data_IF_294355896647
#
_entry.id   IF_294355896647
#
_cell.length_a   1.000
_cell.length_b   1.000
_cell.length_c   1.000
_cell.angle_alpha   90.00
_cell.angle_beta   90.00
_cell.angle_gamma   90.00
#
_symmetry.space_group_name_H-M   'P 1'
#
loop_
_entity.id
_entity.type
_entity.pdbx_description
1 polymer ?
#
# COMPACT_ATOMS: atom_id res chain seq x y z
N UNK A 1 11.97 4.48 -19.90
CA UNK A 1 11.85 3.67 -18.81
C UNK A 1 11.34 4.85 -17.83
N UNK A 2 10.74 3.82 -16.92
CA UNK A 2 10.14 4.59 -15.80
C UNK A 2 11.63 4.40 -14.36
N UNK A 3 11.12 4.90 -13.76
CA UNK A 3 12.05 5.04 -12.24
C UNK A 3 11.32 5.43 -11.00
N UNK A 4 11.51 4.76 -9.84
CA UNK A 4 10.77 5.36 -8.55
C UNK A 4 10.59 6.60 -8.82
N UNK A 5 11.64 7.35 -9.21
CA UNK A 5 10.59 8.90 -8.83
C UNK A 5 9.92 9.00 -9.53
N UNK A 6 9.57 8.27 -10.68
CA UNK A 6 8.43 8.62 -11.59
C UNK A 6 6.97 8.33 -11.09
N UNK A 7 6.87 7.44 -9.70
CA UNK A 7 5.65 7.03 -9.36
C UNK A 7 4.37 8.34 -8.86
N UNK A 8 4.97 9.56 -8.62
CA UNK A 8 3.54 10.44 -8.54
C UNK A 8 3.22 10.40 -9.89
N UNK A 9 3.82 10.70 -11.32
CA UNK A 9 3.35 10.85 -12.64
C UNK A 9 2.57 9.93 -12.58
N UNK A 10 2.96 8.71 -12.79
CA UNK A 10 2.37 7.13 -12.62
C UNK A 10 0.99 7.07 -12.20
N UNK A 11 0.81 7.94 -10.77
CA UNK A 11 -0.84 7.80 -10.11
C UNK A 11 -1.64 8.79 -10.87
N UNK A 12 -1.17 9.75 -11.86
CA UNK A 12 -2.22 10.10 -12.75
C UNK A 12 -2.20 10.18 -13.22
N UNK A 13 -1.51 9.43 -14.53
CA UNK A 13 -1.58 8.77 -15.76
C UNK A 13 -2.63 7.65 -16.18
N UNK A 14 -3.59 7.52 -17.06
CA UNK A 14 -4.61 6.95 -17.63
C UNK A 14 -4.02 5.31 -17.63
N UNK A 15 -2.84 5.22 -18.11
CA UNK A 15 -2.12 4.78 -19.11
C UNK A 15 -0.40 4.86 -19.05
N UNK A 16 0.18 3.91 -19.08
CA UNK A 16 1.89 4.03 -19.01
C UNK A 16 2.34 3.16 -20.47
N UNK A 17 3.06 3.69 -21.30
CA UNK A 17 3.66 3.23 -21.85
C UNK A 17 5.05 3.57 -22.13
N UNK A 18 6.16 2.39 -22.58
CA UNK A 18 7.48 2.91 -22.60
C UNK A 18 8.30 2.05 -23.21
N UNK A 19 9.38 2.42 -23.90
CA UNK A 19 10.18 2.04 -24.92
C UNK A 19 11.17 1.13 -24.73
N UNK A 20 11.54 0.60 -23.10
CA UNK A 20 12.18 -0.32 -22.81
C UNK A 20 11.38 -1.02 -21.38
N UNK A 21 11.94 -2.46 -21.15
CA UNK A 21 11.29 -3.10 -20.29
C UNK A 21 10.92 -4.17 -20.39
N UNK A 22 10.03 -4.95 -19.90
CA UNK A 22 9.43 -6.03 -19.79
C UNK A 22 8.47 -6.07 -18.45
N UNK A 23 7.93 -7.58 -18.50
CA UNK A 23 6.47 -8.00 -17.53
C UNK A 23 7.05 -7.77 -16.25
N UNK A 24 8.50 -7.38 -15.72
CA UNK A 24 8.88 -7.49 -14.63
C UNK A 24 9.91 -6.12 -14.36
N UNK A 25 9.25 -5.46 -15.37
CA UNK A 25 9.96 -3.43 -15.41
C UNK A 25 9.24 -2.82 -14.68
N UNK A 26 10.20 -2.04 -13.82
CA UNK A 26 9.04 -1.15 -12.97
C UNK A 26 7.79 -0.41 -13.41
N UNK A 27 8.08 -0.13 -14.66
CA UNK A 27 7.02 0.33 -15.14
C UNK A 27 5.59 -0.49 -15.00
N UNK A 28 5.47 -1.42 -15.51
CA UNK A 28 4.93 -3.19 -15.51
C UNK A 28 4.28 -3.47 -14.26
N UNK A 29 5.27 -3.10 -13.24
CA UNK A 29 4.81 -4.31 -11.65
C UNK A 29 4.32 -2.92 -11.26
N UNK A 30 4.50 -1.18 -10.98
CA UNK A 30 3.98 -0.41 -10.64
C UNK A 30 2.58 0.03 -11.28
N UNK A 31 2.02 -0.13 -12.56
CA UNK A 31 1.07 -0.04 -13.51
C UNK A 31 0.59 -0.92 -12.96
N UNK A 32 0.96 -2.13 -13.16
CA UNK A 32 -0.07 -3.50 -12.47
C UNK A 32 -0.47 -3.08 -11.23
N UNK A 33 0.17 -2.77 -10.04
CA UNK A 33 -0.38 -2.19 -8.89
C UNK A 33 -1.59 -1.29 -8.48
N UNK A 34 -1.21 -0.40 -9.62
CA UNK A 34 -1.70 0.77 -9.69
C UNK A 34 -3.27 0.33 -10.05
N UNK A 35 -3.53 -0.91 -11.00
CA UNK A 35 -4.67 -0.89 -11.88
C UNK A 35 -4.52 -0.14 -13.03
N UNK A 36 -3.57 0.63 -13.13
CA UNK A 36 -3.39 1.43 -14.69
C UNK A 36 -3.00 0.68 -15.93
N UNK A 37 -3.18 0.84 -17.31
CA UNK A 37 -3.31 0.05 -18.11
C UNK A 37 -1.54 0.83 -18.69
N UNK A 38 -0.50 -0.80 -18.88
CA UNK A 38 0.69 -0.65 -19.39
C UNK A 38 0.99 -1.43 -20.42
N UNK A 39 1.73 -0.80 -21.38
CA UNK A 39 2.56 -1.42 -22.59
C UNK A 39 3.97 -0.76 -22.49
N UNK A 40 4.82 -1.91 -22.16
CA UNK A 40 6.20 -1.64 -21.73
C UNK A 40 7.16 -2.65 -22.91
N UNK A 41 7.89 -1.70 -23.01
CA UNK A 41 8.93 -2.43 -24.11
C UNK A 41 8.50 -1.91 -25.26
N UNK A 42 7.82 -1.23 -25.79
CA UNK A 42 7.87 -1.07 -27.25
C UNK A 42 8.91 -0.10 -27.91
N UNK A 43 9.93 -0.54 -28.30
CA UNK A 43 11.35 -0.67 -28.95
C UNK A 43 11.09 -0.04 -30.51
N UNK A 44 9.75 0.33 -30.95
CA UNK A 44 9.84 0.68 -32.20
C UNK A 44 8.84 2.48 -31.65
N UNK A 45 9.28 2.58 -30.91
CA UNK A 45 9.19 4.51 -30.36
C UNK A 45 10.16 5.41 -30.25
N UNK A 46 10.44 6.11 -31.19
CA UNK A 46 11.36 7.07 -31.39
C UNK A 46 10.73 8.46 -30.43
N UNK A 47 11.54 8.97 -29.16
CA UNK A 47 11.06 9.55 -28.37
C UNK A 47 11.97 10.96 -28.79
N UNK A 48 11.23 12.02 -28.78
CA UNK A 48 12.54 13.63 -29.01
C UNK A 48 11.70 14.13 -27.72
N UNK A 49 12.33 13.92 -26.43
CA UNK A 49 12.49 14.65 -25.32
C UNK A 49 12.52 16.37 -25.22
N UNK A 50 12.95 16.79 -25.75
CA UNK A 50 13.27 18.39 -26.26
C UNK A 50 12.14 18.96 -27.27
N UNK A 51 11.63 18.24 -27.79
CA UNK A 51 10.41 18.48 -28.96
C UNK A 51 9.20 17.61 -28.47
N UNK A 52 9.08 17.39 -26.98
CA UNK A 52 7.55 16.61 -26.27
C UNK A 52 7.06 16.22 -27.49
N UNK A 53 7.62 15.14 -28.69
CA UNK A 53 6.61 14.40 -29.46
C UNK A 53 7.78 13.02 -29.42
N UNK A 54 6.43 12.33 -29.85
CA UNK A 54 7.00 10.53 -30.52
C UNK A 54 6.71 10.04 -31.83
N UNK A 55 7.61 9.65 -32.50
CA UNK A 55 7.05 8.74 -33.39
C UNK A 55 6.83 7.27 -33.26
N UNK A 56 5.90 6.89 -33.81
CA UNK A 56 5.54 5.27 -33.79
C UNK A 56 4.85 5.05 -35.03
N UNK A 57 5.06 4.38 -36.00
CA UNK A 57 4.73 3.19 -36.82
C UNK A 57 4.46 4.42 -38.08
N UNK A 58 5.55 5.16 -38.10
CA UNK A 58 5.26 6.42 -38.93
C UNK A 58 4.55 7.45 -39.08
N UNK A 59 3.78 7.69 -37.92
CA UNK A 59 3.26 8.75 -37.48
C UNK A 59 4.03 9.34 -35.98
N UNK A 60 3.44 10.91 -36.37
CA UNK A 60 4.03 12.03 -34.80
C UNK A 60 2.97 12.14 -34.26
N UNK A 61 3.21 12.19 -32.85
CA UNK A 61 1.90 12.48 -31.46
C UNK A 61 3.07 13.65 -31.03
N UNK A 62 2.32 14.79 -30.39
CA UNK A 62 2.69 15.15 -29.91
C UNK A 62 2.40 15.62 -28.48
N UNK A 63 2.59 16.08 -27.26
CA UNK A 63 1.75 16.17 -26.12
C UNK A 63 0.45 16.94 -26.48
N UNK A 64 -0.46 15.90 -25.50
CA UNK A 64 -2.47 16.57 -25.95
C UNK A 64 -2.71 15.47 -27.02
N UNK A 65 -2.08 14.88 -27.64
CA UNK A 65 -2.43 13.66 -28.74
C UNK A 65 -2.90 12.75 -27.89
N UNK A 66 -4.20 12.13 -28.58
CA UNK A 66 -4.79 11.27 -28.08
C UNK A 66 -4.26 9.47 -28.46
N UNK A 67 -3.81 8.71 -27.87
CA UNK A 67 -3.24 7.28 -28.30
C UNK A 67 -4.15 6.73 -26.81
N UNK A 68 -4.94 5.01 -27.55
CA UNK A 68 -5.37 4.24 -26.53
C UNK A 68 -4.25 2.95 -26.51
N UNK A 69 -4.07 2.27 -25.39
CA UNK A 69 -3.59 1.56 -24.90
C UNK A 69 -4.24 0.02 -24.28
N UNK A 70 -4.01 -1.41 -25.41
CA UNK A 70 -4.36 -2.56 -24.84
C UNK A 70 -3.00 -3.23 -24.20
N UNK A 71 -3.44 -2.94 -22.77
CA UNK A 71 -2.15 -3.36 -21.40
C UNK A 71 -2.20 -5.26 -22.22
N UNK A 72 -3.10 -5.74 -22.69
CA UNK A 72 -3.62 -7.37 -22.84
C UNK A 72 -2.31 -7.95 -24.29
N UNK A 73 -2.71 -7.16 -24.89
CA UNK A 73 -2.53 -7.49 -26.39
C UNK A 73 -1.09 -7.06 -27.25
N UNK A 74 -0.42 -6.15 -25.97
CA UNK A 74 0.17 -4.87 -26.19
C UNK A 74 0.22 -4.17 -27.55
N UNK A 75 -1.22 -3.87 -27.94
CA UNK A 75 -1.32 -2.76 -29.12
C UNK A 75 -1.66 -1.80 -28.70
N UNK A 76 -1.35 -0.28 -29.25
CA UNK A 76 -0.90 1.25 -29.20
C UNK A 76 -2.01 1.49 -30.65
N UNK A 77 -3.01 1.97 -30.44
CA UNK A 77 -4.03 3.06 -31.23
C UNK A 77 -4.19 4.25 -31.22
N UNK A 78 -3.93 4.95 -32.57
CA UNK A 78 -3.33 6.53 -32.29
C UNK A 78 -4.25 7.49 -32.59
N UNK A 79 -5.40 6.86 -31.89
CA UNK A 79 -7.27 7.69 -31.91
C UNK A 79 -7.34 6.78 -30.54
N UNK A 80 -8.56 7.66 -29.88
CA UNK A 80 -8.96 7.78 -28.74
C UNK A 80 -10.25 6.61 -29.04
N UNK A 81 -10.21 5.42 -28.41
CA UNK A 81 -11.24 3.98 -28.76
C UNK A 81 -11.76 4.35 -27.36
N UNK A 82 -13.26 4.02 -27.36
CA UNK A 82 -13.82 3.14 -26.72
C UNK A 82 -13.32 2.27 -25.43
N UNK A 83 -13.56 2.83 -24.14
CA UNK A 83 -13.06 1.74 -23.24
C UNK A 83 -14.32 1.19 -22.61
N UNK A 84 -14.26 0.25 -22.17
CA UNK A 84 -14.94 -0.59 -21.00
C UNK A 84 -14.49 -0.88 -19.66
N UNK A 85 -15.28 -0.68 -18.66
CA UNK A 85 -14.17 -0.75 -17.22
C UNK A 85 -14.37 -2.38 -17.46
N UNK A 86 -13.47 -2.65 -16.60
CA UNK A 86 -13.02 -4.69 -16.43
C UNK A 86 -14.43 -5.25 -15.54
N UNK A 87 -15.22 -5.89 -15.76
CA UNK A 87 -16.24 -6.49 -15.25
C UNK A 87 -16.03 -8.26 -15.70
N UNK A 88 -16.53 -8.31 -14.03
CA UNK A 88 -16.78 -10.18 -14.68
C UNK A 88 -17.96 -10.68 -15.29
N UNK A 89 -18.20 -10.50 -16.45
CA UNK A 89 -19.50 -11.00 -16.95
C UNK A 89 -19.27 -11.84 -18.10
N UNK A 90 -20.16 -12.41 -18.37
CA UNK A 90 -20.70 -13.20 -19.65
C UNK A 90 -19.78 -14.86 -19.34
N UNK A 91 -19.69 -15.28 -20.06
CA UNK A 91 -18.65 -16.53 -19.91
C UNK A 91 -17.76 -16.71 -19.02
N UNK A 92 -17.09 -15.57 -18.70
CA UNK A 92 -15.49 -15.85 -17.55
C UNK A 92 -16.82 -15.22 -15.85
N UNK A 93 -17.55 -15.29 -16.00
CA UNK A 93 -18.44 -14.93 -14.78
C UNK A 93 -19.28 -16.45 -14.48
N UNK A 94 -19.42 -17.54 -15.62
CA UNK A 94 -20.17 -18.55 -15.26
C UNK A 94 -19.30 -19.39 -14.86
N UNK A 95 -17.64 -19.27 -15.32
CA UNK A 95 -16.90 -20.29 -15.24
C UNK A 95 -16.33 -19.87 -13.74
N UNK A 96 -16.46 -18.71 -13.35
CA UNK A 96 -16.18 -18.03 -11.66
C UNK A 96 -17.46 -18.71 -10.77
N UNK A 97 -18.80 -18.51 -11.37
CA UNK A 97 -20.03 -19.33 -10.22
C UNK A 97 -19.84 -20.54 -10.42
N UNK A 98 -19.19 -21.31 -11.29
CA UNK A 98 -19.02 -22.78 -11.34
C UNK A 98 -17.85 -22.63 -10.31
N UNK A 99 -16.95 -22.36 -10.02
CA UNK A 99 -15.79 -22.33 -9.60
C UNK A 99 -16.07 -22.50 -7.84
N UNK A 100 -16.79 -21.28 -7.67
CA UNK A 100 -17.40 -21.00 -6.32
C UNK A 100 -18.50 -21.98 -6.17
N UNK A 101 -19.11 -22.55 -6.94
CA UNK A 101 -19.93 -23.77 -6.19
C UNK A 101 -18.70 -25.35 -6.17
N UNK A 102 -18.02 -25.40 -6.42
CA UNK A 102 -16.97 -26.39 -6.17
C UNK A 102 -15.62 -26.24 -4.93
N UNK A 103 -15.36 -24.94 -5.24
CA UNK A 103 -14.62 -24.42 -4.31
C UNK A 103 -14.64 -24.72 -2.74
N UNK A 104 -13.38 -25.00 -1.72
CA UNK A 104 -13.88 -25.47 -0.31
C UNK A 104 -13.05 -24.05 0.58
N UNK A 105 -12.21 -23.93 -0.34
CA UNK A 105 -11.15 -22.20 0.51
C UNK A 105 -11.95 -21.07 -0.20
N UNK A 106 -11.55 -19.78 0.50
CA UNK A 106 -12.04 -18.26 0.54
C UNK A 106 -10.79 -17.50 0.24
N UNK A 107 -11.02 -17.20 -1.10
CA UNK A 107 -10.03 -16.40 -1.76
C UNK A 107 -10.14 -15.04 -1.14
N UNK A 108 -9.48 -14.54 -0.27
CA UNK A 108 -9.18 -13.39 0.23
C UNK A 108 -7.82 -12.75 -0.51
N UNK A 109 -8.41 -11.32 -0.47
CA UNK A 109 -7.04 -10.13 -1.32
C UNK A 109 -5.93 -9.41 0.10
N UNK A 110 -4.91 -8.91 -1.14
CA UNK A 110 -4.29 -7.80 0.05
C UNK A 110 -4.82 -6.89 -0.71
N UNK A 111 -5.27 -5.78 0.73
CA UNK A 111 -6.08 -4.34 0.44
C UNK A 111 -5.98 -3.56 1.61
N UNK A 112 -4.99 -2.40 1.23
CA UNK A 112 -4.44 -1.65 2.47
C UNK A 112 -5.55 -0.33 2.33
N UNK A 113 -6.44 -0.03 1.75
CA UNK A 113 -7.23 1.09 1.39
C UNK A 113 -8.56 0.80 1.22
N UNK A 114 -9.57 1.47 1.52
CA UNK A 114 -10.51 1.19 1.44
C UNK A 114 -11.69 0.93 -0.06
N UNK A 115 -10.65 2.05 -0.94
CA UNK A 115 -11.06 2.10 -2.52
C UNK A 115 -10.63 0.65 -3.07
N UNK A 116 -9.33 0.18 -2.78
CA UNK A 116 -8.60 -1.28 -3.11
C UNK A 116 -9.59 -2.20 -2.19
N UNK A 117 -9.99 -1.96 -1.38
CA UNK A 117 -11.14 -3.25 -0.60
C UNK A 117 -12.73 -3.34 -0.91
N UNK A 118 -12.93 -2.48 -1.75
CA UNK A 118 -14.55 -2.57 -2.40
C UNK A 118 -14.26 -2.63 -4.07
N UNK A 119 -13.29 -2.26 -4.72
CA UNK A 119 -12.48 -2.84 -6.01
C UNK A 119 -12.43 -4.52 -5.60
N UNK A 120 -11.82 -5.46 -4.97
CA UNK A 120 -11.34 -6.22 -4.18
C UNK A 120 -12.89 -7.46 -3.97
N UNK A 121 -13.53 -6.69 -3.40
CA UNK A 121 -15.39 -7.16 -3.19
C UNK A 121 -15.66 -6.87 -4.76
N UNK A 122 -15.70 -5.90 -5.33
CA UNK A 122 -16.52 -5.98 -6.56
C UNK A 122 -16.15 -7.14 -7.57
N UNK A 123 -14.46 -7.48 -7.77
CA UNK A 123 -13.89 -8.42 -8.10
C UNK A 123 -14.21 -10.12 -7.51
N UNK A 124 -14.94 -10.41 -6.65
CA UNK A 124 -15.17 -11.45 -5.86
C UNK A 124 -14.67 -11.64 -4.70
N UNK A 125 -13.59 -11.14 -4.00
CA UNK A 125 -12.79 -11.25 -3.39
C UNK A 125 -13.90 -11.43 -1.44
N UNK A 126 -13.42 -12.45 -0.74
CA UNK A 126 -13.95 -12.88 0.06
C UNK A 126 -13.68 -12.47 1.40
N UNK A 127 -13.08 -11.85 1.74
CA UNK A 127 -12.24 -10.97 2.94
C UNK A 127 -10.92 -10.29 2.18
N UNK A 128 -10.49 -9.68 3.37
CA UNK A 128 -9.15 -9.48 3.18
C UNK A 128 -7.82 -10.36 3.88
N UNK A 129 -7.11 -11.09 2.92
CA UNK A 129 -6.22 -11.76 3.45
C UNK A 129 -4.90 -11.28 4.17
N UNK A 130 -4.40 -9.86 3.79
CA UNK A 130 -3.36 -9.04 4.29
C UNK A 130 -4.02 -7.45 3.95
N UNK A 131 -3.98 -7.25 5.26
CA UNK A 131 -3.58 -5.39 5.45
C UNK A 131 -2.44 -5.13 6.01
N UNK A 132 -1.57 -4.22 5.37
CA UNK A 132 -0.21 -3.77 5.67
C UNK A 132 -0.83 -2.58 6.61
N UNK A 133 -0.38 -2.05 8.04
CA UNK A 133 -0.55 -1.03 8.17
C UNK A 133 0.37 -0.05 8.34
N UNK A 134 1.46 -0.47 7.74
CA UNK A 134 2.47 0.18 7.54
C UNK A 134 2.07 1.30 6.52
N UNK A 135 1.61 1.03 5.73
CA UNK A 135 1.51 2.11 4.45
C UNK A 135 0.58 3.24 4.79
N UNK A 136 -0.76 3.29 6.15
CA UNK A 136 -0.97 4.41 6.94
C UNK A 136 -0.19 5.01 7.37
N UNK A 137 0.83 4.75 7.55
CA UNK A 137 1.58 5.70 8.35
C UNK A 137 2.59 6.86 7.63
N UNK A 138 2.73 6.54 5.96
CA UNK A 138 3.80 7.31 4.84
C UNK A 138 2.72 8.13 4.80
N UNK A 139 1.41 8.73 5.29
CA UNK A 139 0.68 9.77 4.94
C UNK A 139 1.13 11.19 5.50
N UNK A 140 0.88 12.38 4.58
CA UNK A 140 1.43 13.62 6.12
C UNK A 140 1.01 13.79 6.74
N UNK A 141 -0.03 13.69 7.21
CA UNK A 141 -0.89 14.07 8.52
C UNK A 141 -0.27 12.86 9.85
N UNK A 142 0.21 11.81 9.33
CA UNK A 142 0.56 11.02 10.70
C UNK A 142 2.24 10.67 10.24
N UNK A 143 2.93 10.51 9.16
CA UNK A 143 4.51 10.27 9.51
C UNK A 143 5.38 11.04 10.40
N UNK A 144 4.56 12.15 10.96
CA UNK A 144 5.14 13.56 11.93
C UNK A 144 4.64 12.67 13.15
N UNK A 145 3.78 11.89 13.49
CA UNK A 145 3.28 11.66 15.05
C UNK A 145 4.41 10.12 14.88
N UNK A 146 4.73 8.99 13.77
CA UNK A 146 4.99 8.05 13.56
C UNK A 146 6.88 8.22 13.90
N UNK A 147 7.17 9.76 13.45
CA UNK A 147 8.57 9.82 13.39
C UNK A 147 8.71 10.18 15.21
N UNK A 148 7.78 10.64 15.43
CA UNK A 148 7.55 11.20 17.27
C UNK A 148 7.65 9.92 18.00
N UNK A 149 7.08 8.54 17.73
CA UNK A 149 7.35 7.70 18.51
C UNK A 149 8.46 6.95 18.42
N UNK A 150 8.65 6.76 17.24
CA UNK A 150 10.36 6.62 16.76
C UNK A 150 11.25 7.00 17.71
N UNK A 151 11.64 8.23 17.76
CA UNK A 151 12.22 9.15 18.41
C UNK A 151 12.59 9.51 20.17
N UNK A 152 11.23 8.47 20.56
CA UNK A 152 10.94 8.88 21.96
C UNK A 152 12.08 8.55 22.67
N UNK A 153 12.14 8.83 23.88
CA UNK A 153 13.20 8.52 24.73
C UNK A 153 12.71 7.47 26.04
N UNK A 154 11.16 7.72 26.06
CA UNK A 154 10.68 7.20 27.16
C UNK A 154 9.33 6.57 26.61
N UNK A 155 8.86 5.43 27.42
CA UNK A 155 7.75 4.74 27.36
C UNK A 155 6.25 6.06 27.09
N UNK A 156 6.49 6.83 28.10
CA UNK A 156 5.63 7.51 28.42
C UNK A 156 5.98 8.51 27.07
N UNK A 157 6.42 9.39 26.78
CA UNK A 157 6.61 9.94 25.41
C UNK A 157 6.32 9.18 23.74
N UNK A 158 6.33 7.82 24.02
CA UNK A 158 5.87 7.02 22.82
C UNK A 158 4.63 6.68 23.17
N UNK A 159 4.29 6.61 24.03
CA UNK A 159 2.41 6.16 24.43
C UNK A 159 1.50 7.94 23.78
N UNK A 160 2.41 8.87 24.60
CA UNK A 160 1.81 9.89 24.06
C UNK A 160 1.91 10.57 22.42
N UNK A 161 2.89 10.01 21.56
CA UNK A 161 2.64 9.77 19.93
C UNK A 161 1.74 8.66 19.86
N UNK A 162 1.67 7.72 20.41
CA UNK A 162 0.68 6.48 19.78
C UNK A 162 -0.69 6.74 20.36
N UNK A 163 -0.88 7.40 21.27
CA UNK A 163 -2.21 8.31 21.27
C UNK A 163 -2.98 9.15 20.06
N UNK A 164 -1.96 9.52 19.45
CA UNK A 164 -1.92 10.62 17.94
C UNK A 164 -2.51 9.55 17.26
N UNK A 165 -1.64 8.34 17.11
CA UNK A 165 -1.97 7.69 15.69
C UNK A 165 -3.52 6.79 16.09
N UNK A 166 -3.64 6.06 17.18
CA UNK A 166 -4.35 5.42 18.05
C UNK A 166 -6.00 5.28 16.79
N UNK A 167 -6.17 7.22 17.36
CA UNK A 167 -7.69 6.92 16.50
C UNK A 167 -7.58 7.49 14.49
N UNK A 168 -6.38 7.75 14.59
CA UNK A 168 -6.27 7.68 12.96
C UNK A 168 -6.55 6.18 12.26
N UNK A 169 -5.50 5.49 12.72
CA UNK A 169 -6.14 3.97 12.60
C UNK A 169 -7.10 3.27 12.88
N UNK A 170 -7.87 3.85 13.87
CA UNK A 170 -9.27 2.95 13.97
C UNK A 170 -10.03 3.73 13.09
N UNK A 171 -10.19 4.84 12.57
CA UNK A 171 -10.56 5.74 11.67
C UNK A 171 -10.60 5.05 9.91
N UNK A 172 -9.53 4.20 9.88
CA UNK A 172 -9.08 3.36 8.79
C UNK A 172 -9.39 1.97 8.29
N UNK A 173 -9.74 1.67 9.99
CA UNK A 173 -9.86 0.30 9.85
C UNK A 173 -11.34 0.21 10.12
N UNK A 174 -12.25 1.25 10.54
CA UNK A 174 -13.71 1.32 10.45
C UNK A 174 -14.04 1.08 8.91
N UNK A 175 -13.25 2.40 8.45
CA UNK A 175 -13.38 2.25 6.16
C UNK A 175 -12.87 0.80 5.72
N UNK A 176 -12.82 0.13 6.30
CA UNK A 176 -12.25 -1.02 5.33
C UNK A 176 -13.03 -1.87 6.29
N UNK A 177 -13.34 -2.08 7.32
CA UNK A 177 -14.84 -2.95 7.22
C UNK A 177 -15.86 -2.75 7.13
N UNK A 178 -16.27 -1.27 6.71
CA UNK A 178 -17.49 -0.79 6.18
C UNK A 178 -17.30 -1.47 4.72
N UNK A 179 -16.46 -1.45 4.03
CA UNK A 179 -16.02 -1.59 2.60
C UNK A 179 -16.01 -3.06 2.44
N UNK A 180 -15.82 -4.27 2.71
CA UNK A 180 -15.98 -5.39 3.43
C UNK A 180 -17.31 -5.63 3.73
N UNK A 181 -18.23 -4.99 4.70
CA UNK A 181 -19.53 -5.59 4.18
C UNK A 181 -19.89 -7.24 5.45
N UNK A 182 -19.21 -7.15 6.42
CA UNK A 182 -19.08 -8.43 7.45
C UNK A 182 -17.97 -9.24 6.60
N UNK A 183 -17.35 -9.51 5.02
CA UNK A 183 -16.34 -10.18 5.15
C UNK A 183 -15.08 -9.77 6.04
N UNK A 184 -14.56 -10.88 5.96
CA UNK A 184 -13.58 -11.30 6.99
C UNK A 184 -11.96 -10.49 6.57
N UNK A 185 -11.95 -9.58 7.63
CA UNK A 185 -10.68 -8.88 7.54
C UNK A 185 -9.47 -8.97 8.34
N UNK A 186 -8.16 -9.02 7.76
CA UNK A 186 -6.94 -9.72 8.49
C UNK A 186 -6.15 -8.88 8.68
N UNK A 187 -5.87 -7.83 9.72
CA UNK A 187 -5.22 -7.10 9.88
C UNK A 187 -3.73 -7.13 10.22
N UNK A 188 -2.69 -6.81 9.70
CA UNK A 188 -1.08 -7.11 10.01
C UNK A 188 -0.90 -5.94 10.90
N UNK A 189 -0.31 -6.46 12.18
CA UNK A 189 0.65 -5.01 12.97
C UNK A 189 1.92 -4.58 12.21
N UNK A 190 2.26 -4.12 12.78
CA UNK A 190 3.48 -2.78 12.09
C UNK A 190 4.74 -3.87 11.55
N UNK A 191 5.03 -4.31 10.56
CA UNK A 191 5.71 -5.36 10.01
C UNK A 191 7.55 -4.94 9.73
N UNK A 192 7.23 -3.59 9.26
CA UNK A 192 9.05 -3.23 8.88
C UNK A 192 9.39 -2.60 9.73
N UNK A 193 11.40 -2.33 9.28
CA UNK A 193 12.05 -1.64 10.82
C UNK A 193 11.60 -0.58 10.27
N UNK A 194 11.84 -0.13 12.11
CA UNK A 194 11.60 1.49 11.94
C UNK A 194 12.02 2.60 11.70
N UNK A 195 13.56 2.38 10.88
CA UNK A 195 14.10 3.08 10.04
C UNK A 195 13.37 3.59 8.98
N UNK A 196 12.64 2.76 8.32
CA UNK A 196 11.99 3.22 6.96
C UNK A 196 11.29 3.97 7.32
N UNK A 197 10.99 4.74 8.20
CA UNK A 197 10.65 5.96 8.87
C UNK A 197 10.70 7.11 8.29
N UNK A 198 11.96 6.93 9.04
CA UNK A 198 12.94 8.01 8.90
C UNK A 198 13.38 8.86 7.91
N UNK A 199 13.73 9.71 7.74
CA UNK A 199 14.23 10.70 6.33
C UNK A 199 15.58 10.10 6.11
N UNK A 200 16.47 10.16 4.81
CA UNK A 200 17.64 10.01 4.80
C UNK A 200 17.97 11.56 3.91
N UNK A 201 17.56 12.16 3.52
CA UNK A 201 17.95 13.74 2.97
C UNK A 201 18.12 14.55 4.55
N UNK A 202 19.62 15.14 4.27
CA UNK A 202 19.64 16.26 5.10
C UNK A 202 18.74 17.09 5.66
N UNK A 203 18.52 18.06 4.93
CA UNK A 203 16.99 18.78 4.93
C UNK A 203 15.69 17.93 5.87
N UNK A 204 15.53 17.13 5.68
CA UNK A 204 14.35 16.37 6.17
C UNK A 204 14.38 15.81 7.38
N UNK A 205 15.85 15.47 7.94
CA UNK A 205 16.96 15.30 8.69
C UNK A 205 16.86 16.30 10.19
N UNK A 206 16.69 17.75 9.51
CA UNK A 206 16.88 18.90 9.94
C UNK A 206 15.83 19.32 10.56
N UNK A 207 14.72 19.22 9.74
CA UNK A 207 12.71 19.14 10.23
C UNK A 207 12.64 18.40 11.67
N UNK A 208 13.02 16.88 11.22
CA UNK A 208 12.44 16.01 12.05
C UNK A 208 13.24 16.49 13.78
N UNK A 209 14.47 16.58 13.61
CA UNK A 209 15.05 17.32 14.50
C UNK A 209 14.31 18.61 15.47
N UNK A 210 14.11 19.73 14.45
CA UNK A 210 13.32 21.00 15.15
C UNK A 210 11.82 20.53 15.76
N UNK A 211 11.44 19.55 15.02
CA UNK A 211 10.31 19.11 15.37
C UNK A 211 9.70 18.38 16.66
N UNK A 212 10.77 17.16 16.94
CA UNK A 212 11.21 16.54 18.11
C UNK A 212 12.21 17.16 19.00
N UNK A 213 12.51 18.40 18.74
CA UNK A 213 13.49 19.35 20.24
C UNK A 213 14.67 18.81 20.39
N UNK A 214 14.87 17.76 19.33
CA UNK A 214 16.47 17.39 19.19
C UNK A 214 17.12 17.90 18.62
N UNK A 215 18.78 17.60 18.67
CA UNK A 215 20.00 18.12 17.73
C UNK A 215 19.61 16.90 16.66
N UNK A 216 20.31 17.35 15.18
CA UNK A 216 20.47 16.89 14.35
C UNK A 216 21.88 15.95 14.64
N UNK A 217 22.65 15.57 15.11
CA UNK A 217 23.47 14.38 15.26
C UNK A 217 22.52 13.30 16.18
N UNK A 218 21.35 14.08 17.03
CA UNK A 218 20.99 12.82 17.97
C UNK A 218 20.47 11.87 17.28
N UNK A 219 19.37 12.85 16.36
CA UNK A 219 18.37 12.10 14.56
C UNK A 219 19.15 11.00 14.31
N UNK A 220 20.76 11.24 13.74
CA UNK A 220 21.43 11.24 13.02
C UNK A 220 21.84 9.68 13.88
N UNK A 221 22.13 9.38 15.21
CA UNK A 221 22.38 8.51 16.09
C UNK A 221 21.22 7.40 16.10
N UNK A 222 19.96 7.81 15.75
CA UNK A 222 19.11 7.26 16.27
C UNK A 222 18.39 6.39 14.85
N UNK A 223 18.92 7.01 13.67
CA UNK A 223 18.95 6.48 12.23
C UNK A 223 19.70 5.19 12.25
N UNK A 224 20.86 5.70 12.45
CA UNK A 224 22.08 4.53 12.53
C UNK A 224 22.01 3.45 13.58
N UNK A 225 20.96 3.87 14.59
CA UNK A 225 20.96 2.89 15.67
C UNK A 225 20.10 2.06 15.27
N UNK A 226 19.17 2.28 14.64
CA UNK A 226 17.95 1.63 14.10
C UNK A 226 18.10 0.83 12.72
N UNK A 227 19.34 0.92 12.00
CA UNK A 227 19.84 0.39 10.70
C UNK A 227 19.99 -0.56 10.44
N UNK A 228 19.78 -1.35 9.81
CA UNK A 228 19.48 -2.54 9.99
C UNK A 228 20.62 -3.22 8.75
N UNK A 229 21.72 -4.35 8.68
CA UNK A 229 22.31 -5.34 8.14
C UNK A 229 21.72 -5.80 7.18
N UNK A 230 20.18 -6.55 7.69
CA UNK A 230 19.61 -7.17 6.85
C UNK A 230 18.70 -7.05 7.10
N UNK A 231 17.54 -6.14 6.91
CA UNK A 231 15.88 -5.90 6.78
C UNK A 231 14.86 -6.78 7.35
N UNK A 232 15.48 -7.97 6.52
CA UNK A 232 14.75 -9.23 6.57
C UNK A 232 14.75 -9.91 7.71
N UNK A 233 16.26 -9.96 8.39
CA UNK A 233 15.99 -10.60 9.76
C UNK A 233 15.99 -9.62 11.31
N UNK A 234 16.41 -8.09 10.70
CA UNK A 234 16.20 -7.11 11.93
C UNK A 234 15.22 -7.23 12.70
N UNK A 235 15.21 -5.88 13.26
CA UNK A 235 14.25 -5.58 14.30
C UNK A 235 12.58 -5.08 13.91
N UNK A 236 11.78 -6.01 13.87
CA UNK A 236 10.76 -6.29 12.99
C UNK A 236 9.13 -6.67 13.53
N UNK A 237 8.36 -6.64 13.27
CA UNK A 237 7.10 -7.83 13.08
C UNK A 237 7.24 -8.14 14.66
N UNK A 238 6.83 -9.09 15.10
CA UNK A 238 6.69 -9.95 16.43
C UNK A 238 7.85 -9.32 17.41
N UNK A 239 8.99 -9.39 16.77
CA UNK A 239 10.44 -8.89 17.52
C UNK A 239 9.77 -7.47 18.18
N UNK A 240 9.55 -6.38 17.08
CA UNK A 240 8.89 -5.21 17.94
C UNK A 240 8.02 -5.03 18.78
N UNK A 241 6.95 -6.23 18.44
CA UNK A 241 6.01 -6.13 19.79
C UNK A 241 6.45 -6.69 20.84
N UNK A 242 7.34 -7.25 20.92
CA UNK A 242 8.29 -7.18 22.05
C UNK A 242 8.58 -6.36 23.18
N UNK A 243 9.37 -5.60 22.02
CA UNK A 243 10.35 -4.67 22.30
C UNK A 243 9.79 -3.48 22.93
N UNK A 244 8.72 -3.03 22.09
CA UNK A 244 7.73 -2.11 22.23
C UNK A 244 5.89 -2.90 21.96
N UNK A 245 5.73 -2.95 23.25
CA UNK A 245 4.77 -3.76 23.46
C UNK A 245 3.23 -2.57 23.76
N UNK A 246 3.73 -1.75 23.76
CA UNK A 246 2.85 -0.67 23.54
C UNK A 246 2.16 0.09 22.14
N UNK A 247 2.86 -0.17 21.44
CA UNK A 247 2.63 -0.37 19.62
C UNK A 247 2.02 -1.16 19.46
N UNK A 248 1.78 -2.51 19.69
CA UNK A 248 1.42 -3.83 19.63
C UNK A 248 -0.07 -3.53 20.64
N UNK A 249 0.08 -3.03 21.57
CA UNK A 249 -1.25 -2.72 22.03
C UNK A 249 -2.29 -1.47 21.98
N UNK A 250 -1.52 -0.33 21.27
CA UNK A 250 -2.15 0.65 20.86
C UNK A 250 -2.86 -0.01 19.05
N UNK A 251 -2.70 -0.45 18.41
CA UNK A 251 -2.84 -1.39 17.06
C UNK A 251 -3.74 -2.10 17.63
N UNK A 252 -3.88 -3.07 18.39
CA UNK A 252 -4.74 -4.12 19.19
C UNK A 252 -5.74 -3.12 19.39
N UNK A 253 -6.06 -2.06 20.56
CA UNK A 253 -7.17 -1.05 20.49
C UNK A 253 -7.88 -0.55 19.07
N UNK A 254 -7.06 -0.10 18.57
CA UNK A 254 -7.60 0.46 17.41
C UNK A 254 -8.54 -0.22 16.39
N UNK A 255 -8.05 -1.47 16.15
CA UNK A 255 -8.86 -2.71 15.44
C UNK A 255 -9.97 -3.65 16.16
N UNK A 256 -9.76 -3.56 17.34
CA UNK A 256 -10.63 -3.67 18.16
C UNK A 256 -12.01 -2.92 18.57
N UNK A 257 -11.75 -1.16 18.81
CA UNK A 257 -12.76 0.00 18.99
C UNK A 257 -13.17 0.03 17.33
N UNK A 258 -12.74 -0.34 16.45
CA UNK A 258 -13.28 -0.35 15.18
C UNK A 258 -13.93 -1.19 14.78
N UNK A 259 -13.89 -2.66 15.21
CA UNK A 259 -14.75 -3.41 14.83
C UNK A 259 -15.93 -3.25 15.95
N UNK A 260 -16.01 -2.94 17.15
CA UNK A 260 -16.98 -2.65 17.83
C UNK A 260 -17.82 -1.50 17.80
N UNK A 261 -17.28 -0.62 16.54
CA UNK A 261 -17.89 0.83 16.32
C UNK A 261 -18.55 0.56 14.86
N UNK A 262 -18.06 -0.48 13.89
CA UNK A 262 -19.05 -0.63 13.04
C UNK A 262 -20.38 -1.59 13.05
N UNK A 263 -19.67 -2.75 14.06
CA UNK A 263 -20.96 -3.64 14.43
C UNK A 263 -22.19 -2.67 15.26
N UNK A 264 -21.93 -1.67 15.73
CA UNK A 264 -22.62 -0.55 16.07
C UNK A 264 -23.55 -0.38 15.39
N UNK A 265 -22.73 0.00 14.09
CA UNK A 265 -23.69 0.71 13.00
C UNK A 265 -24.59 0.02 12.52
N UNK A 266 -23.93 -0.79 11.84
CA UNK A 266 -24.10 -2.45 11.35
C UNK A 266 -24.42 -3.72 11.88
N UNK A 267 -25.15 -3.88 12.97
CA UNK A 267 -25.83 -5.35 13.55
C UNK A 267 -26.10 -6.08 12.85
N UNK A 268 -25.97 -6.02 11.83
CA UNK A 268 -26.52 -7.38 10.77
C UNK A 268 -24.76 -8.02 9.89
N UNK A 269 -23.99 -7.35 10.34
CA UNK A 269 -22.95 -7.41 9.87
C UNK A 269 -22.21 -8.61 10.65
N UNK A 270 -21.32 -9.69 10.54
CA UNK A 270 -20.87 -10.32 11.70
C UNK A 270 -19.41 -9.87 11.34
N UNK A 271 -18.67 -8.71 12.16
CA UNK A 271 -17.40 -8.51 11.64
C UNK A 271 -16.58 -9.20 13.08
N UNK A 272 -16.23 -10.22 12.82
CA UNK A 272 -14.78 -10.97 13.49
C UNK A 272 -13.36 -10.06 12.97
N UNK A 273 -12.99 -9.54 14.26
CA UNK A 273 -11.30 -8.84 14.00
C UNK A 273 -10.52 -9.82 13.86
N UNK A 274 -9.84 -10.08 12.57
CA UNK A 274 -8.72 -10.92 12.60
C UNK A 274 -7.58 -9.97 12.89
N UNK A 275 -6.46 -10.41 13.03
CA UNK A 275 -5.35 -9.87 13.80
C UNK A 275 -3.77 -10.60 13.13
N UNK A 276 -3.20 -10.65 12.93
CA UNK A 276 -1.90 -11.07 11.80
C UNK A 276 -0.82 -10.65 12.60
N UNK A 277 0.34 -11.31 13.30
CA UNK A 277 1.16 -11.04 14.42
C UNK A 277 2.63 -11.60 13.30
N UNK A 278 3.28 -11.28 12.73
CA UNK A 278 4.15 -10.88 11.66
C UNK A 278 5.22 -11.89 12.23
N UNK A 279 6.40 -12.83 11.68
CA UNK A 279 7.25 -13.13 11.90
C UNK A 279 7.51 -13.90 12.74
N UNK A 280 6.83 -14.64 13.44
CA UNK A 280 6.76 -15.40 14.63
C UNK A 280 7.35 -16.72 14.17
N UNK A 281 8.73 -17.15 14.82
CA UNK A 281 9.10 -18.05 14.66
C UNK A 281 9.40 -19.28 16.02
N UNK A 282 9.12 -18.56 16.61
CA UNK A 282 9.22 -19.62 18.59
C UNK A 282 7.79 -19.49 19.09
N UNK A 283 7.26 -20.30 19.64
CA UNK A 283 5.90 -20.30 20.42
C UNK A 283 6.49 -18.88 21.46
N UNK A 284 7.07 -18.82 21.90
CA UNK A 284 7.76 -17.88 23.26
C UNK A 284 7.44 -16.23 22.50
N UNK A 285 7.77 -15.98 21.24
CA UNK A 285 7.39 -14.66 20.86
C UNK A 285 6.11 -14.40 20.55
N UNK A 286 4.79 -15.30 20.48
CA UNK A 286 3.57 -15.29 20.66
C UNK A 286 3.10 -15.03 22.32
N UNK A 287 3.59 -16.13 22.82
CA UNK A 287 3.01 -16.42 24.35
C UNK A 287 3.40 -15.16 25.17
#
# INVERSE_FOLDING_TARGET
ETSPEDIEGMNYAQGVLTVRGGMTSHAAVVARGMGTCCVSGCGEINIDENAKKFELAGRTYKEGDWISLDGSTGCIYGEAIPTVPATISGEFERIMNLADKYRTLEVRTNADTPRDAKQAAAFGAQGIGLCRTEHMFFDADRISAMREMICSDTVEEREKALDKLEPMQQGDFEKLYEAMEGKHVNIRFLDPPLHEFLPTAEEDIEEVAKAQGKTVEQIKAIIVSLHEFNPMMGHRGCRLSVTFPEVAKMQTKAVIKAAINVTKRHPEWNIVPEIMVPLVGELKEFA
#
